data_IF_987235357875
#
_entry.id   IF_987235357875
#
_cell.length_a   1.000
_cell.length_b   1.000
_cell.length_c   1.000
_cell.angle_alpha   90.00
_cell.angle_beta   90.00
_cell.angle_gamma   90.00
#
_symmetry.space_group_name_H-M   'P 1'
#
loop_
_entity.id
_entity.type
_entity.pdbx_description
1 polymer ?
#
# COMPACT_ATOMS: atom_id res chain seq x y z
N UNK A 1 14.23 16.25 30.19
CA UNK A 1 14.34 17.79 29.16
C UNK A 1 13.85 16.66 27.92
N UNK A 2 13.29 17.61 27.17
CA UNK A 2 13.00 17.55 25.72
C UNK A 2 14.05 17.06 24.76
N UNK A 3 14.53 16.38 24.27
CA UNK A 3 15.85 15.67 23.49
C UNK A 3 15.01 16.23 22.14
N UNK A 4 16.28 16.84 21.50
CA UNK A 4 16.06 17.13 19.99
C UNK A 4 16.86 16.53 19.39
N UNK A 5 16.66 16.31 17.94
CA UNK A 5 17.11 15.62 16.96
C UNK A 5 17.37 16.94 15.66
N UNK A 6 18.60 16.94 14.61
CA UNK A 6 18.54 17.79 13.72
C UNK A 6 18.49 17.16 12.47
N UNK A 7 17.22 17.56 11.87
CA UNK A 7 17.32 17.08 10.34
C UNK A 7 18.31 17.53 9.53
N UNK A 8 18.49 18.72 9.47
CA UNK A 8 19.26 19.05 8.56
C UNK A 8 20.99 19.64 9.30
N UNK A 9 22.24 20.19 8.68
CA UNK A 9 23.22 20.39 9.21
C UNK A 9 22.91 21.94 10.01
N UNK A 10 23.54 21.59 11.28
CA UNK A 10 23.16 22.89 11.94
C UNK A 10 24.50 22.77 12.53
N UNK A 11 25.57 23.90 12.08
CA UNK A 11 27.10 24.38 12.61
C UNK A 11 27.60 22.69 12.66
N UNK A 12 27.35 22.73 13.72
CA UNK A 12 28.70 21.50 13.77
C UNK A 12 27.24 19.92 14.32
N UNK A 13 26.74 20.32 13.80
CA UNK A 13 25.31 19.40 14.15
C UNK A 13 24.99 19.08 12.90
N UNK A 14 25.83 17.28 12.66
CA UNK A 14 24.80 16.41 11.46
C UNK A 14 23.17 16.11 11.39
N UNK A 15 22.71 15.45 10.53
CA UNK A 15 21.01 15.47 10.36
C UNK A 15 21.16 13.97 10.93
N UNK A 16 20.44 14.11 11.97
CA UNK A 16 20.10 12.78 12.86
C UNK A 16 20.69 12.49 14.00
N UNK A 17 21.28 13.87 14.69
CA UNK A 17 22.49 14.13 15.83
C UNK A 17 20.90 14.87 16.92
N UNK A 18 21.69 14.02 17.94
CA UNK A 18 21.07 15.29 18.97
C UNK A 18 21.71 16.33 19.53
N UNK A 19 20.85 17.51 19.66
CA UNK A 19 21.11 18.46 19.91
C UNK A 19 21.15 19.04 21.61
N UNK A 20 22.57 18.74 22.04
CA UNK A 20 22.52 19.01 23.54
C UNK A 20 23.12 20.71 23.41
N UNK A 21 23.43 21.09 24.85
CA UNK A 21 23.68 22.67 25.24
C UNK A 21 23.11 23.69 24.30
N UNK A 22 22.24 23.90 23.45
CA UNK A 22 21.41 25.24 22.88
C UNK A 22 20.48 25.73 24.12
N UNK A 23 20.38 26.85 24.50
CA UNK A 23 19.83 27.36 24.89
C UNK A 23 17.68 27.66 24.14
N UNK A 24 17.30 27.29 24.99
CA UNK A 24 15.24 27.18 25.04
C UNK A 24 14.98 28.15 24.09
N UNK A 25 15.42 29.36 23.74
CA UNK A 25 14.70 30.06 22.62
C UNK A 25 15.10 29.89 21.14
N UNK A 26 16.64 29.23 21.45
CA UNK A 26 17.25 28.91 20.20
C UNK A 26 16.57 27.65 19.27
N UNK A 27 16.63 26.40 20.55
CA UNK A 27 15.88 25.44 20.25
C UNK A 27 14.01 25.77 19.89
N UNK A 28 13.75 26.84 20.10
CA UNK A 28 12.50 26.98 19.63
C UNK A 28 12.38 27.50 18.93
N UNK A 29 13.41 28.24 18.04
CA UNK A 29 13.41 29.19 16.80
C UNK A 29 13.82 28.15 15.61
N UNK A 30 14.72 27.16 16.07
CA UNK A 30 15.33 26.10 15.68
C UNK A 30 14.25 24.74 14.71
N UNK A 31 13.38 25.08 16.06
CA UNK A 31 11.94 23.85 15.77
C UNK A 31 10.87 24.65 15.33
N UNK A 32 10.92 26.27 14.92
CA UNK A 32 9.96 26.86 14.29
C UNK A 32 10.91 26.91 12.87
N UNK A 33 11.79 26.89 12.81
CA UNK A 33 12.75 26.68 11.29
C UNK A 33 12.53 25.44 10.59
N UNK A 34 11.90 24.31 11.50
CA UNK A 34 11.94 22.74 11.01
C UNK A 34 13.46 22.57 10.59
N UNK A 35 14.01 23.07 11.35
CA UNK A 35 15.89 22.72 11.59
C UNK A 35 15.74 21.43 12.54
N UNK A 36 15.21 21.51 13.71
CA UNK A 36 15.88 20.18 14.70
C UNK A 36 14.30 19.99 14.09
N UNK A 37 13.94 18.56 14.82
CA UNK A 37 12.60 18.02 15.66
C UNK A 37 12.74 17.29 17.26
N UNK A 38 11.47 17.32 17.86
CA UNK A 38 11.78 16.92 19.32
C UNK A 38 11.51 15.39 18.93
N UNK A 39 12.44 14.63 19.55
CA UNK A 39 12.92 13.33 19.72
C UNK A 39 11.66 12.48 20.56
N UNK A 40 10.27 12.38 19.50
CA UNK A 40 9.79 11.22 20.11
C UNK A 40 10.58 9.75 19.67
N UNK A 41 10.51 9.03 20.88
CA UNK A 41 10.53 7.79 20.57
C UNK A 41 9.57 7.10 19.40
N UNK A 42 10.59 6.83 18.58
CA UNK A 42 9.71 6.07 17.18
C UNK A 42 8.77 5.09 18.04
N UNK A 43 7.20 5.64 17.96
CA UNK A 43 6.17 5.19 18.30
C UNK A 43 5.85 3.84 17.64
N UNK A 44 6.54 2.32 18.05
CA UNK A 44 6.23 1.49 17.55
C UNK A 44 5.19 1.45 16.76
N UNK A 45 4.20 1.69 15.47
CA UNK A 45 3.57 1.82 14.68
C UNK A 45 2.22 0.38 15.37
N UNK A 46 1.16 2.03 16.03
CA UNK A 46 0.20 1.07 17.06
C UNK A 46 -0.63 0.13 15.89
N UNK A 47 -0.30 -1.01 16.40
CA UNK A 47 -1.22 -2.39 14.86
C UNK A 47 -2.21 -2.24 15.31
N UNK A 48 -3.14 -1.00 15.33
CA UNK A 48 -4.43 -0.83 15.41
C UNK A 48 -5.61 -1.31 14.22
N UNK A 49 -4.45 -1.21 12.90
CA UNK A 49 -5.48 -1.53 12.11
C UNK A 49 -4.78 -2.40 10.94
N UNK A 50 -3.63 -2.99 10.96
CA UNK A 50 -3.31 -3.96 10.35
C UNK A 50 -3.55 -5.36 10.21
N UNK A 51 -4.48 -6.20 11.29
CA UNK A 51 -4.96 -7.09 11.70
C UNK A 51 -6.42 -7.00 10.57
N UNK A 52 -6.87 -5.93 11.00
CA UNK A 52 -8.40 -5.86 10.55
C UNK A 52 -8.27 -5.43 8.98
N UNK A 53 -7.30 -5.07 8.54
CA UNK A 53 -6.96 -4.72 7.00
C UNK A 53 -6.87 -6.32 6.37
N UNK A 54 -6.01 -7.05 6.90
CA UNK A 54 -5.35 -8.32 6.40
C UNK A 54 -6.80 -9.38 6.35
N UNK A 55 -7.39 -9.04 7.40
CA UNK A 55 -8.49 -10.04 7.23
C UNK A 55 -9.39 -9.27 6.56
N UNK A 56 -9.62 -8.19 5.84
CA UNK A 56 -10.64 -7.61 4.65
C UNK A 56 -9.72 -7.92 3.68
N UNK A 57 -8.42 -8.15 3.38
CA UNK A 57 -8.15 -8.39 2.00
C UNK A 57 -7.76 -9.65 1.81
N UNK A 58 -7.80 -10.57 2.66
CA UNK A 58 -8.05 -11.89 3.00
C UNK A 58 -9.64 -12.76 2.19
N UNK A 59 -10.50 -11.58 2.92
CA UNK A 59 -12.12 -11.39 2.54
C UNK A 59 -11.98 -11.54 0.81
N UNK A 60 -11.67 -10.08 0.41
CA UNK A 60 -11.41 -9.53 -0.80
C UNK A 60 -10.95 -10.63 -1.48
N UNK A 61 -9.76 -11.31 -1.64
CA UNK A 61 -9.41 -12.28 -2.26
C UNK A 61 -9.80 -13.43 -2.20
N UNK A 62 -10.33 -13.46 -1.52
CA UNK A 62 -11.28 -14.82 -1.35
C UNK A 62 -12.57 -14.69 -2.67
N UNK A 63 -13.20 -13.74 -2.40
CA UNK A 63 -14.15 -13.34 -3.43
C UNK A 63 -13.83 -13.28 -4.52
N UNK A 64 -12.57 -12.41 -5.07
CA UNK A 64 -12.24 -12.56 -6.24
C UNK A 64 -11.48 -13.86 -6.81
N UNK A 65 -11.32 -14.70 -6.02
CA UNK A 65 -10.94 -15.67 -6.80
C UNK A 65 -11.89 -16.53 -7.09
N UNK A 66 -13.10 -16.92 -6.27
CA UNK A 66 -14.70 -17.45 -6.67
C UNK A 66 -14.79 -16.29 -8.02
N UNK A 67 -15.17 -15.63 -8.02
CA UNK A 67 -15.21 -14.75 -9.21
C UNK A 67 -14.98 -15.03 -10.50
N UNK A 68 -13.52 -15.21 -10.55
CA UNK A 68 -12.68 -15.65 -11.77
C UNK A 68 -12.59 -16.68 -12.15
N UNK A 69 -12.87 -17.69 -11.26
CA UNK A 69 -13.30 -19.36 -11.14
C UNK A 69 -14.51 -19.66 -12.04
N UNK A 70 -15.81 -18.40 -11.51
CA UNK A 70 -17.11 -18.43 -12.27
C UNK A 70 -16.88 -18.13 -13.63
N UNK A 71 -15.86 -16.50 -13.66
CA UNK A 71 -15.82 -16.29 -15.42
C UNK A 71 -15.18 -17.20 -15.88
N UNK A 72 -14.34 -18.28 -15.62
CA UNK A 72 -13.52 -18.93 -16.45
C UNK A 72 -14.17 -20.08 -16.89
N UNK A 73 -15.17 -20.50 -16.13
CA UNK A 73 -15.91 -21.45 -16.24
C UNK A 73 -17.15 -21.26 -17.58
N UNK A 74 -17.76 -19.91 -17.39
CA UNK A 74 -18.57 -19.28 -18.35
C UNK A 74 -17.95 -18.98 -19.42
N UNK A 75 -16.64 -18.65 -19.40
CA UNK A 75 -15.89 -18.56 -21.08
C UNK A 75 -15.74 -19.67 -21.52
N UNK A 76 -15.19 -20.76 -20.99
CA UNK A 76 -15.52 -22.03 -21.32
C UNK A 76 -16.18 -22.71 -21.95
N UNK A 77 -17.44 -22.12 -21.61
CA UNK A 77 -18.43 -22.44 -21.39
C UNK A 77 -19.14 -21.91 -23.11
N UNK A 78 -18.76 -20.98 -23.03
CA UNK A 78 -19.02 -19.80 -24.18
C UNK A 78 -18.66 -20.04 -25.58
N UNK A 79 -17.26 -20.63 -25.03
CA UNK A 79 -16.33 -21.03 -26.42
C UNK A 79 -16.77 -22.50 -26.82
N UNK A 80 -17.22 -22.94 -25.51
CA UNK A 80 -17.70 -24.49 -26.25
C UNK A 80 -18.51 -24.42 -27.00
N UNK A 81 -19.61 -23.06 -26.61
CA UNK A 81 -20.70 -23.05 -27.46
C UNK A 81 -20.61 -22.20 -28.75
N UNK A 82 -19.69 -21.81 -28.95
CA UNK A 82 -19.31 -20.95 -30.20
C UNK A 82 -18.61 -21.77 -30.89
N UNK A 83 -17.84 -22.72 -30.95
CA UNK A 83 -17.07 -23.79 -31.64
C UNK A 83 -18.41 -24.92 -32.37
N UNK A 84 -19.19 -25.15 -30.78
CA UNK A 84 -20.29 -26.06 -31.70
C UNK A 84 -21.30 -24.86 -33.06
N UNK A 85 -21.86 -23.79 -32.33
CA UNK A 85 -22.61 -22.80 -33.64
C UNK A 85 -21.44 -22.57 -34.60
N UNK A 86 -20.60 -22.79 -34.53
CA UNK A 86 -19.28 -22.63 -36.07
C UNK A 86 -19.57 -23.84 -36.81
N UNK A 87 -19.16 -24.83 -36.08
CA UNK A 87 -19.36 -26.03 -37.15
C UNK A 87 -20.84 -26.08 -37.56
N UNK A 88 -21.56 -26.24 -37.04
CA UNK A 88 -22.83 -26.21 -37.60
C UNK A 88 -23.10 -25.32 -38.64
N UNK A 89 -22.94 -24.21 -38.37
CA UNK A 89 -22.95 -23.41 -39.48
C UNK A 89 -22.13 -23.32 -41.12
N UNK A 90 -20.78 -24.26 -40.64
CA UNK A 90 -20.00 -24.40 -41.62
C UNK A 90 -20.66 -25.89 -42.47
N UNK A 91 -21.39 -26.57 -41.36
CA UNK A 91 -22.35 -27.63 -42.35
C UNK A 91 -23.21 -27.40 -43.23
N UNK A 92 -24.22 -26.31 -42.80
CA UNK A 92 -25.19 -25.76 -43.17
C UNK A 92 -25.05 -25.31 -44.56
N UNK A 93 -23.53 -24.44 -45.00
CA UNK A 93 -23.29 -24.02 -45.86
C UNK A 93 -22.74 -24.80 -46.70
N UNK A 94 -21.98 -25.55 -46.34
CA UNK A 94 -21.26 -27.00 -47.63
C UNK A 94 -22.56 -27.97 -48.28
N UNK A 95 -23.62 -28.01 -47.32
CA UNK A 95 -25.02 -28.72 -47.46
C UNK A 95 -25.79 -28.01 -48.77
N UNK A 96 -25.40 -26.45 -49.26
CA UNK A 96 -26.53 -25.38 -50.08
C UNK A 96 -25.36 -25.51 -51.24
#
# INVERSE_FOLDING_TARGET
>A
MPKYIAKQSIGHFRPGQEIEGLEANQLQALLASGAIEEYQEPNEPKADGAAARLAELEKENAELTKANADLEKALSDSQAALKKANAELKKAAEAK
#
